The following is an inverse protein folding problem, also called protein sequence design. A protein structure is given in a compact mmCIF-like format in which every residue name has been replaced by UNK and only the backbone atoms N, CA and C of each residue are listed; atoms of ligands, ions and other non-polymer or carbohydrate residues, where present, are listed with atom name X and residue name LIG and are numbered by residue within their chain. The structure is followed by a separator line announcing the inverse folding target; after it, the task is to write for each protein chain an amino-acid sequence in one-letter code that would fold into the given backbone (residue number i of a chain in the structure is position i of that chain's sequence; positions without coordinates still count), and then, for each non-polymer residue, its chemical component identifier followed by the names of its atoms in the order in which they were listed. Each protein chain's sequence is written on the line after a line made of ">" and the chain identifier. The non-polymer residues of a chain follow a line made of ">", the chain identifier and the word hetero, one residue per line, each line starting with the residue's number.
data_IF_245081437319
#
_entry.id   IF_245081437319
#
_cell.length_a   1.000
_cell.length_b   1.000
_cell.length_c   1.000
_cell.angle_alpha   90.00
_cell.angle_beta   90.00
_cell.angle_gamma   90.00
#
_symmetry.space_group_name_H-M   'P 1'
#
loop_
_entity.id
_entity.type
_entity.pdbx_description
1 polymer ?
#
# COMPACT_ATOMS: atom_id res chain seq x y z
N UNK A 1 -12.39 5.20 6.77
CA UNK A 1 -12.80 5.99 7.73
C UNK A 1 -11.80 6.52 8.69
N UNK A 2 -11.82 7.32 9.49
CA UNK A 2 -10.88 7.74 10.53
C UNK A 2 -12.21 7.93 11.96
N UNK A 3 -11.40 7.49 12.79
CA UNK A 3 -12.78 8.09 14.12
C UNK A 3 -12.25 9.75 14.50
N UNK A 4 -13.69 10.49 15.06
CA UNK A 4 -13.39 11.74 14.98
C UNK A 4 -12.75 12.28 16.18
N UNK A 5 -12.75 11.08 17.22
CA UNK A 5 -12.36 11.06 18.77
C UNK A 5 -11.01 10.20 19.01
N UNK A 6 -10.39 10.33 17.87
CA UNK A 6 -8.99 9.74 17.26
C UNK A 6 -7.47 10.48 18.30
N UNK A 7 -7.49 11.38 18.57
CA UNK A 7 -6.95 11.47 19.52
C UNK A 7 -7.09 11.93 20.92
N UNK A 8 -8.29 12.35 21.31
CA UNK A 8 -8.71 12.18 22.77
C UNK A 8 -8.70 11.07 23.89
N UNK A 9 -9.12 10.01 22.45
CA UNK A 9 -9.34 8.60 23.18
C UNK A 9 -7.43 7.99 23.44
N UNK A 10 -6.75 8.26 22.47
CA UNK A 10 -5.42 8.07 22.13
C UNK A 10 -4.29 8.70 23.87
N UNK A 11 -5.16 9.91 24.17
CA UNK A 11 -4.72 10.88 25.61
C UNK A 11 -5.31 9.76 26.77
N UNK A 12 -6.45 9.83 26.48
CA UNK A 12 -6.69 8.83 27.79
C UNK A 12 -6.19 7.73 27.61
N UNK A 13 -6.34 6.75 26.93
CA UNK A 13 -5.77 5.33 26.76
C UNK A 13 -4.23 5.37 27.06
N UNK A 14 -3.29 6.53 27.69
CA UNK A 14 -2.13 6.88 27.71
C UNK A 14 -2.08 6.99 29.50
N UNK A 15 -3.03 8.05 29.75
CA UNK A 15 -3.74 8.41 31.08
C UNK A 15 -3.83 7.45 31.77
N UNK A 16 -4.52 6.25 31.09
CA UNK A 16 -4.79 5.22 31.76
C UNK A 16 -4.00 4.14 32.05
N UNK A 17 -2.64 4.25 31.81
CA UNK A 17 -1.32 3.41 31.47
C UNK A 17 -1.75 2.29 30.84
N UNK A 18 -2.28 2.71 29.13
CA UNK A 18 -2.47 1.76 28.30
C UNK A 18 -3.42 0.42 28.93
N UNK A 19 -4.38 0.96 29.73
CA UNK A 19 -5.59 -0.54 30.42
C UNK A 19 -7.03 0.08 30.06
N UNK A 20 -7.57 1.08 29.51
CA UNK A 20 -8.58 0.93 28.98
C UNK A 20 -8.82 0.89 27.33
N UNK A 21 -9.52 0.09 27.04
CA UNK A 21 -10.14 0.46 25.40
C UNK A 21 -10.62 1.29 24.70
N UNK A 22 -10.00 1.97 23.87
CA UNK A 22 -10.53 2.75 23.32
C UNK A 22 -12.33 2.79 23.04
N UNK A 23 -13.30 4.10 22.90
CA UNK A 23 -14.11 3.49 22.69
C UNK A 23 -14.27 4.75 21.27
N UNK A 24 -14.70 4.11 19.89
CA UNK A 24 -14.48 4.87 18.55
C UNK A 24 -15.87 5.77 18.51
N UNK A 25 -15.75 6.95 18.22
CA UNK A 25 -16.94 7.95 17.38
C UNK A 25 -16.55 7.98 16.08
N UNK A 26 -17.39 7.52 14.94
CA UNK A 26 -16.92 8.18 13.65
C UNK A 26 -18.43 8.89 13.19
N UNK A 27 -18.23 9.71 12.12
CA UNK A 27 -19.05 10.64 11.13
C UNK A 27 -19.49 9.77 10.18
N UNK A 28 -20.81 9.11 10.18
CA UNK A 28 -21.68 8.78 9.33
C UNK A 28 -21.55 7.02 9.88
N UNK A 29 -21.79 5.57 9.15
CA UNK A 29 -21.93 4.42 9.76
C UNK A 29 -21.08 3.32 9.37
N UNK A 30 -20.20 3.27 10.68
CA UNK A 30 -19.26 2.20 11.07
C UNK A 30 -19.34 0.91 10.30
N UNK A 31 -20.38 0.73 10.31
CA UNK A 31 -21.38 -0.81 10.00
C UNK A 31 -20.39 -1.18 8.81
N UNK A 32 -21.36 -0.24 7.76
CA UNK A 32 -20.87 -0.83 6.21
C UNK A 32 -19.33 -0.86 5.86
N UNK A 33 -18.78 -0.39 6.98
CA UNK A 33 -17.10 -0.58 6.43
C UNK A 33 -17.02 -1.63 6.99
N UNK A 34 -17.18 -1.48 7.98
CA UNK A 34 -16.70 -3.03 8.91
C UNK A 34 -17.15 -4.24 7.94
N UNK A 35 -18.18 -4.49 7.94
CA UNK A 35 -19.53 -5.51 6.96
C UNK A 35 -18.25 -5.97 5.79
N UNK A 36 -17.99 -4.77 4.76
CA UNK A 36 -17.71 -5.25 3.46
C UNK A 36 -16.09 -5.35 3.95
N UNK A 37 -15.30 -5.02 4.85
CA UNK A 37 -13.62 -5.14 5.38
C UNK A 37 -13.51 -5.82 6.54
N UNK A 38 -14.52 -7.37 6.80
CA UNK A 38 -14.52 -7.65 8.00
C UNK A 38 -13.71 -9.40 8.01
N UNK A 39 -13.96 -10.14 6.27
CA UNK A 39 -13.34 -11.23 6.48
C UNK A 39 -12.07 -11.32 6.87
N UNK A 40 -11.29 -11.75 7.47
CA UNK A 40 -9.90 -11.68 7.93
C UNK A 40 -9.28 -13.01 6.83
N UNK A 41 -8.24 -12.66 5.68
CA UNK A 41 -7.54 -13.63 5.27
C UNK A 41 -6.20 -13.91 6.46
N UNK A 42 -6.16 -15.37 6.38
CA UNK A 42 -5.48 -16.26 7.23
C UNK A 42 -4.25 -16.72 6.34
N UNK A 43 -4.49 -16.76 5.32
CA UNK A 43 -3.53 -17.44 4.34
C UNK A 43 -1.80 -17.33 4.19
N UNK A 44 -1.72 -15.99 4.53
CA UNK A 44 -0.02 -15.81 4.80
C UNK A 44 0.69 -15.84 5.85
N UNK A 45 -0.10 -16.09 7.01
CA UNK A 45 0.16 -16.02 8.19
C UNK A 45 1.46 -16.03 8.53
N UNK A 46 1.98 -17.49 8.25
CA UNK A 46 3.37 -18.32 8.64
C UNK A 46 4.55 -17.19 7.99
N UNK A 47 4.26 -16.89 6.42
CA UNK A 47 5.30 -15.86 6.01
C UNK A 47 5.28 -14.32 6.33
N UNK A 48 4.30 -13.69 7.13
CA UNK A 48 3.80 -12.68 7.39
C UNK A 48 4.80 -13.00 8.89
N UNK A 49 4.34 -13.65 10.19
CA UNK A 49 5.43 -14.35 10.90
C UNK A 49 6.80 -14.35 10.65
N UNK A 50 7.43 -14.72 9.67
CA UNK A 50 8.71 -15.26 9.18
C UNK A 50 9.17 -14.04 8.99
N UNK A 51 8.68 -13.21 8.22
CA UNK A 51 9.28 -11.80 7.90
C UNK A 51 9.87 -11.23 9.04
N UNK A 52 8.46 -10.78 9.66
CA UNK A 52 8.56 -10.42 11.19
C UNK A 52 10.09 -10.70 11.94
N UNK A 53 9.73 -12.04 12.02
CA UNK A 53 11.08 -12.49 13.31
C UNK A 53 12.31 -12.43 12.64
N UNK A 54 12.60 -12.70 11.09
CA UNK A 54 13.71 -12.56 10.48
C UNK A 54 14.44 -10.99 11.06
N UNK A 55 13.11 -10.00 10.63
CA UNK A 55 13.62 -8.87 10.85
C UNK A 55 13.95 -8.33 12.14
N UNK A 56 13.53 -8.77 12.96
CA UNK A 56 14.16 -8.88 14.45
C UNK A 56 15.35 -9.84 15.10
N UNK A 57 15.73 -11.11 14.18
CA UNK A 57 17.17 -11.72 14.50
C UNK A 57 18.00 -11.22 13.73
N UNK A 58 17.73 -10.32 12.75
CA UNK A 58 18.84 -9.78 11.82
C UNK A 58 19.36 -8.56 12.45
N UNK A 59 18.21 -7.44 12.82
CA UNK A 59 18.56 -5.71 13.13
C UNK A 59 18.42 -5.54 14.69
N UNK A 60 18.00 -6.40 15.42
CA UNK A 60 17.32 -6.59 16.83
C UNK A 60 16.44 -6.04 16.73
N UNK A 61 15.76 -4.83 16.09
CA UNK A 61 14.51 -3.60 16.32
C UNK A 61 14.04 -3.92 14.72
N UNK A 62 12.54 -3.95 15.13
CA UNK A 62 11.70 -2.80 13.68
C UNK A 62 13.03 -1.09 13.49
N UNK A 63 12.94 -0.48 14.56
CA UNK A 63 13.45 1.09 14.20
C UNK A 63 14.77 0.62 13.76
N UNK A 64 15.94 0.05 14.29
CA UNK A 64 17.20 -0.66 13.63
C UNK A 64 17.37 -0.84 12.03
N UNK A 65 16.02 -1.73 11.78
CA UNK A 65 15.72 -1.94 10.33
C UNK A 65 15.11 -1.05 9.64
N UNK A 66 14.54 0.01 9.91
CA UNK A 66 13.92 1.09 9.25
C UNK A 66 14.60 2.22 9.10
N UNK A 67 15.50 2.43 10.04
CA UNK A 67 17.14 3.26 9.53
C UNK A 67 17.69 2.76 9.00
N UNK A 68 18.23 1.80 9.38
CA UNK A 68 19.00 1.28 7.59
C UNK A 68 18.84 1.07 6.52
N UNK A 69 17.08 0.91 6.36
CA UNK A 69 16.65 0.89 5.22
C UNK A 69 16.22 2.64 4.95
N UNK A 70 15.71 2.98 5.46
CA UNK A 70 15.12 4.61 5.02
C UNK A 70 16.37 5.52 5.46
N UNK A 71 17.45 5.66 6.46
CA UNK A 71 17.87 6.59 7.36
C UNK A 71 17.00 7.01 7.88
N UNK A 72 17.85 8.20 9.36
CA UNK A 72 16.99 8.41 10.54
C UNK A 72 16.83 10.17 10.35
N UNK A 73 17.47 11.01 8.94
CA UNK A 73 17.10 11.94 8.84
C UNK A 73 15.63 12.13 8.29
N UNK A 74 15.43 12.98 9.06
CA UNK A 74 13.84 13.48 8.93
C UNK A 74 13.79 15.24 7.80
N UNK A 75 12.96 15.11 6.86
CA UNK A 75 12.70 16.71 6.36
C UNK A 75 11.23 17.14 6.48
N UNK A 76 11.05 18.22 6.86
CA UNK A 76 9.62 19.03 6.68
C UNK A 76 8.85 19.30 6.04
N UNK A 77 7.70 19.40 5.90
CA UNK A 77 6.73 18.84 5.32
C UNK A 77 6.55 19.79 3.89
N UNK A 78 7.08 20.95 3.40
CA UNK A 78 8.25 21.86 2.73
C UNK A 78 8.82 21.28 2.17
N UNK A 79 9.60 20.42 2.66
CA UNK A 79 11.14 19.77 1.51
C UNK A 79 10.46 18.44 0.85
N UNK A 80 9.52 17.53 1.81
CA UNK A 80 8.45 16.87 1.00
C UNK A 80 7.42 17.39 0.06
N UNK A 81 6.78 18.23 0.02
CA UNK A 81 6.13 18.95 -0.87
C UNK A 81 6.79 19.16 -2.32
N UNK A 82 8.22 19.54 -2.07
CA UNK A 82 9.08 20.30 -3.08
C UNK A 82 9.47 19.11 -3.77
N UNK A 83 9.98 17.84 -3.14
CA UNK A 83 10.54 16.59 -3.86
C UNK A 83 9.33 16.26 -4.31
N UNK A 84 8.26 16.04 -4.39
CA UNK A 84 6.93 15.56 -4.74
C UNK A 84 6.03 16.33 -5.64
N UNK A 85 6.72 17.48 -5.91
CA UNK A 85 6.56 18.41 -7.08
C UNK A 85 7.36 17.76 -8.48
N UNK A 86 8.99 17.73 -7.82
CA UNK A 86 9.69 17.91 -8.65
C UNK A 86 9.80 16.41 -9.19
N UNK A 87 9.23 15.53 -8.40
CA UNK A 87 9.07 14.34 -9.39
C UNK A 87 7.79 14.34 -9.96
N UNK A 88 7.02 14.98 -10.12
CA UNK A 88 5.29 15.19 -10.76
C UNK A 88 6.21 15.82 -12.29
N UNK A 89 7.08 17.44 -11.49
CA UNK A 89 7.92 17.87 -13.43
C UNK A 89 8.59 16.78 -14.19
N UNK A 90 8.86 15.90 -13.36
CA UNK A 90 9.71 14.99 -14.58
C UNK A 90 8.80 13.93 -15.25
N UNK A 91 7.41 13.60 -14.81
CA UNK A 91 6.92 13.08 -15.03
C UNK A 91 5.61 14.26 -16.62
N UNK A 92 5.88 15.09 -16.02
CA UNK A 92 5.03 16.23 -17.25
C UNK A 92 3.58 16.40 -16.54
N UNK A 93 3.67 16.32 -15.23
CA UNK A 93 2.17 16.32 -14.56
C UNK A 93 2.06 17.56 -13.79
N UNK A 94 3.29 18.54 -13.44
CA UNK A 94 3.23 19.94 -12.20
C UNK A 94 2.21 20.29 -13.36
N UNK A 95 0.79 21.23 -12.31
CA UNK A 95 -0.45 21.78 -12.92
C UNK A 95 -1.46 21.00 -13.41
N UNK A 96 -1.34 19.46 -13.54
CA UNK A 96 -2.13 18.48 -13.91
C UNK A 96 -2.62 18.15 -12.54
N UNK A 97 -2.52 17.76 -11.15
CA UNK A 97 -2.20 17.70 -10.07
C UNK A 97 -2.29 18.48 -8.78
N UNK A 98 -3.36 18.71 -8.48
CA UNK A 98 -3.86 19.69 -7.13
C UNK A 98 -2.61 19.33 -6.21
N UNK A 99 -2.04 19.84 -4.83
CA UNK A 99 -1.49 19.56 -3.91
C UNK A 99 -2.08 20.26 -2.74
N UNK A 100 -2.00 19.02 -1.54
CA UNK A 100 -2.84 20.07 -0.70
C UNK A 100 -1.78 19.34 0.93
N UNK A 101 -1.85 20.32 1.72
CA UNK A 101 -1.07 19.61 2.84
C UNK A 101 -1.59 19.66 4.05
N UNK A 102 -1.74 19.15 5.39
CA UNK A 102 -2.90 18.37 5.95
C UNK A 102 -2.72 17.32 6.97
N UNK A 103 -1.85 18.09 8.46
CA UNK A 103 -1.61 16.83 9.60
C UNK A 103 -2.91 16.22 9.98
N UNK A 104 -3.82 16.23 9.52
CA UNK A 104 -4.75 15.31 9.89
C UNK A 104 -4.86 13.70 9.13
N UNK A 105 -3.90 13.57 8.59
CA UNK A 105 -4.22 12.60 7.60
C UNK A 105 -3.72 11.18 8.26
N UNK A 106 -3.84 10.03 8.35
CA UNK A 106 -3.58 8.51 9.13
C UNK A 106 -2.22 8.08 8.12
N UNK A 107 -2.21 9.02 6.89
CA UNK A 107 -1.04 8.35 6.33
C UNK A 107 0.08 10.12 5.45
N UNK A 108 0.85 9.55 5.38
CA UNK A 108 2.11 10.35 5.23
C UNK A 108 1.59 11.24 3.75
N UNK A 109 0.82 10.65 2.69
CA UNK A 109 0.22 11.07 1.61
C UNK A 109 -0.55 10.29 0.71
N UNK A 110 -1.32 10.45 -0.02
CA UNK A 110 -2.44 9.75 -0.46
C UNK A 110 -3.21 10.83 -1.69
N UNK A 111 -3.16 9.99 -2.50
CA UNK A 111 -4.14 10.80 -4.16
C UNK A 111 -5.20 9.75 -4.40
N UNK A 112 -6.01 10.89 -4.45
CA UNK A 112 -7.91 10.70 -4.48
C UNK A 112 -8.10 11.80 -5.83
N UNK A 113 -9.18 11.04 -6.56
CA UNK A 113 -9.95 12.02 -7.50
C UNK A 113 -11.12 12.35 -6.88
N UNK A 114 -11.29 14.14 -7.22
CA UNK A 114 -12.38 14.32 -6.84
C UNK A 114 -13.29 14.80 -8.11
N UNK A 115 -14.42 14.87 -7.41
CA UNK A 115 -15.33 15.93 -8.78
C UNK A 115 -15.20 17.19 -9.10
N UNK A 116 -15.01 17.46 -10.54
CA UNK A 116 -15.63 16.79 -11.87
C UNK A 116 -14.41 16.10 -12.45
N UNK A 117 -13.00 15.17 -11.38
CA UNK A 117 -12.74 14.71 -12.29
C UNK A 117 -10.90 15.48 -12.31
N UNK A 118 -10.75 16.22 -10.99
CA UNK A 118 -9.22 17.04 -10.13
C UNK A 118 -8.35 15.45 -9.84
N UNK A 119 -7.05 15.31 -9.97
CA UNK A 119 -6.58 14.50 -9.03
C UNK A 119 -5.73 15.47 -8.13
N UNK A 120 -5.88 15.22 -6.61
CA UNK A 120 -5.92 15.94 -5.85
C UNK A 120 -4.69 14.88 -5.02
N UNK A 121 -3.51 15.23 -4.66
CA UNK A 121 -2.48 14.38 -3.96
C UNK A 121 -2.36 15.06 -2.38
N UNK A 122 -3.07 14.56 -1.64
CA UNK A 122 -2.98 15.01 0.09
C UNK A 122 -1.43 14.58 0.58
N UNK A 123 -0.23 15.48 1.39
CA UNK A 123 0.67 15.49 1.54
C UNK A 123 0.04 15.37 3.36
N UNK A 124 1.11 14.68 3.96
CA UNK A 124 1.44 14.98 5.59
C UNK A 124 2.26 16.60 5.92
N UNK A 125 1.81 17.42 6.91
CA UNK A 125 2.49 18.70 7.31
C UNK A 125 3.69 18.30 8.27
N UNK A 126 3.83 16.67 8.88
CA UNK A 126 4.69 16.41 9.84
C UNK A 126 6.40 15.76 8.99
N UNK A 127 7.13 16.43 9.96
CA UNK A 127 8.21 15.44 9.09
C UNK A 127 7.96 14.35 8.76
N UNK A 128 9.10 14.01 8.19
CA UNK A 128 9.03 12.38 7.60
C UNK A 128 10.56 11.90 7.27
N UNK A 129 11.01 10.54 7.22
CA UNK A 129 12.08 10.44 7.01
C UNK A 129 12.72 10.46 5.68
N UNK A 130 13.67 10.95 5.27
CA UNK A 130 14.13 11.57 3.89
C UNK A 130 14.27 10.36 3.46
N UNK A 131 15.08 9.20 3.45
CA UNK A 131 15.41 8.13 2.17
C UNK A 131 13.65 7.76 2.24
N UNK A 132 12.87 7.72 3.03
CA UNK A 132 11.23 7.43 2.16
C UNK A 132 10.49 8.07 1.12
N UNK A 133 10.86 8.96 0.85
CA UNK A 133 10.51 9.97 0.21
C UNK A 133 10.50 9.79 -0.91
N UNK A 134 11.64 8.83 -2.09
CA UNK A 134 11.41 7.99 -3.37
C UNK A 134 10.35 7.02 -3.73
N UNK A 135 10.39 6.62 -2.14
CA UNK A 135 8.99 5.42 -2.14
C UNK A 135 8.10 5.68 -2.22
N UNK A 136 8.08 7.23 -1.41
CA UNK A 136 6.91 7.51 -1.43
C UNK A 136 6.04 7.53 -2.76
N UNK A 137 6.88 8.82 -3.31
CA UNK A 137 7.15 9.34 -4.86
C UNK A 137 6.23 7.86 -5.98
N UNK A 138 7.21 6.48 -5.47
CA UNK A 138 6.93 5.66 -6.44
C UNK A 138 5.66 4.89 -5.91
N UNK A 139 5.38 5.06 -4.99
CA UNK A 139 3.88 4.57 -4.10
C UNK A 139 2.84 5.43 -4.62
N UNK A 140 2.55 6.57 -4.15
CA UNK A 140 1.61 7.57 -4.52
C UNK A 140 1.32 8.13 -6.06
N UNK A 141 2.64 9.07 -6.29
CA UNK A 141 2.61 9.07 -8.06
C UNK A 141 2.78 8.37 -9.15
N UNK A 142 3.82 7.44 -8.99
CA UNK A 142 4.55 6.30 -9.87
C UNK A 142 3.55 5.40 -10.18
N UNK A 143 2.29 5.19 -8.87
CA UNK A 143 1.41 3.74 -8.43
C UNK A 143 0.08 4.37 -9.40
N UNK A 144 -0.53 5.19 -7.85
CA UNK A 144 -2.15 4.97 -7.96
C UNK A 144 -2.57 6.01 -9.29
N UNK A 145 -1.58 7.43 -8.77
CA UNK A 145 -1.91 8.25 -9.98
C UNK A 145 -1.69 8.07 -11.66
N UNK A 146 -0.39 7.75 -11.58
CA UNK A 146 -0.12 7.24 -13.05
C UNK A 146 -1.37 6.39 -13.61
N UNK A 147 -1.87 5.06 -12.66
CA UNK A 147 -3.04 3.75 -13.26
C UNK A 147 -4.40 4.70 -12.84
N UNK A 148 -4.81 5.43 -12.18
CA UNK A 148 -5.77 6.11 -12.37
C UNK A 148 -5.88 7.03 -13.59
N UNK A 149 -4.70 7.98 -14.34
CA UNK A 149 -4.95 8.36 -15.10
C UNK A 149 -4.68 7.68 -16.40
N UNK A 150 -4.11 6.64 -16.38
CA UNK A 150 -4.28 5.71 -17.62
C UNK A 150 -5.32 4.89 -17.33
N UNK A 151 -6.09 4.52 -16.61
CA UNK A 151 -6.91 3.97 -16.72
C UNK A 151 -8.60 5.30 -17.54
N UNK A 152 -8.30 6.68 -17.47
CA UNK A 152 -9.28 7.56 -18.12
C UNK A 152 -9.44 7.14 -19.47
N UNK A 153 -8.25 6.67 -20.42
CA UNK A 153 -8.01 6.51 -21.61
C UNK A 153 -8.74 5.26 -21.89
N UNK A 154 -8.85 4.05 -20.88
CA UNK A 154 -9.39 2.64 -21.30
C UNK A 154 -11.08 2.34 -21.49
N UNK A 155 -10.73 1.30 -22.76
CA UNK A 155 -12.38 1.34 -23.10
C UNK A 155 -13.42 0.56 -21.82
N UNK A 156 -12.52 -0.21 -20.84
CA UNK A 156 -13.81 -0.55 -19.77
C UNK A 156 -13.43 0.60 -18.66
N UNK A 157 -13.30 1.87 -18.68
CA UNK A 157 -13.70 2.65 -17.70
C UNK A 157 -15.25 3.11 -17.98
N UNK A 158 -15.95 2.63 -19.56
CA UNK A 158 -17.19 3.31 -19.77
C UNK A 158 -18.10 3.95 -19.20
N UNK A 159 -17.44 5.42 -18.84
CA UNK A 159 -18.70 6.10 -18.16
C UNK A 159 -18.74 7.93 -19.06
N UNK A 160 -18.61 7.36 -20.46
CA UNK A 160 -18.90 8.48 -21.47
C UNK A 160 -19.83 7.99 -22.60
N UNK A 161 -21.16 8.59 -22.88
CA UNK A 161 -21.99 9.13 -23.14
C UNK A 161 -21.98 8.31 -24.56
N UNK A 162 -21.67 6.97 -24.82
CA UNK A 162 -22.07 5.92 -25.56
C UNK A 162 -22.55 4.85 -24.94
N UNK A 163 -24.23 4.96 -24.39
CA UNK A 163 -24.22 3.47 -24.00
C UNK A 163 -24.86 2.92 -25.19
N UNK A 164 -23.39 1.51 -25.38
CA UNK A 164 -24.26 0.59 -25.78
C UNK A 164 -24.59 -0.50 -24.81
N UNK A 165 -25.03 -1.05 -25.55
CA UNK A 165 -26.22 -2.65 -24.11
C UNK A 165 -25.00 -2.99 -23.28
N UNK A 166 -25.43 -2.79 -21.80
CA UNK A 166 -24.46 -3.07 -20.74
C UNK A 166 -24.36 -4.51 -20.72
N UNK A 167 -24.87 -5.43 -21.57
CA UNK A 167 -24.56 -6.95 -21.89
C UNK A 167 -22.92 -7.26 -22.20
N UNK A 168 -22.33 -6.47 -22.57
CA UNK A 168 -21.06 -6.15 -23.41
C UNK A 168 -19.87 -5.58 -22.88
N UNK A 169 -20.13 -5.03 -21.30
CA UNK A 169 -19.33 -4.79 -20.59
C UNK A 169 -18.27 -5.45 -19.86
N UNK A 170 -16.67 -5.21 -20.27
CA UNK A 170 -15.92 -6.55 -19.64
C UNK A 170 -16.32 -6.07 -17.97
N UNK A 171 -16.38 -7.38 -17.64
CA UNK A 171 -16.65 -7.22 -16.15
C UNK A 171 -15.35 -7.41 -15.47
N UNK A 172 -14.25 -6.73 -14.73
CA UNK A 172 -13.54 -6.88 -14.25
C UNK A 172 -12.83 -6.91 -12.50
N UNK A 173 -12.17 -7.89 -12.22
CA UNK A 173 -12.11 -8.06 -10.78
C UNK A 173 -11.96 -6.96 -9.86
N UNK A 174 -11.55 -7.03 -8.68
CA UNK A 174 -11.51 -5.87 -8.15
C UNK A 174 -10.06 -5.82 -8.02
N UNK A 175 -9.10 -4.91 -8.00
CA UNK A 175 -7.76 -4.26 -8.77
C UNK A 175 -7.33 -3.99 -7.11
N UNK A 176 -7.79 -4.04 -6.28
CA UNK A 176 -7.71 -3.57 -4.82
C UNK A 176 -6.08 -4.12 -4.42
N UNK A 177 -6.30 -5.00 -4.03
CA UNK A 177 -5.10 -6.00 -3.49
C UNK A 177 -3.61 -5.84 -4.83
N UNK A 178 -3.97 -5.96 -5.66
CA UNK A 178 -2.80 -5.90 -6.88
C UNK A 178 -2.61 -4.37 -6.61
N UNK A 179 -3.08 -3.31 -6.39
CA UNK A 179 -2.60 -1.95 -6.82
C UNK A 179 -1.88 -1.47 -5.18
N UNK A 180 -2.54 -2.06 -4.17
CA UNK A 180 -1.90 -1.45 -2.76
C UNK A 180 -0.52 -2.36 -3.29
N UNK A 181 -0.27 -3.89 -3.44
CA UNK A 181 0.70 -4.90 -3.72
C UNK A 181 1.79 -4.18 -4.74
N UNK A 182 1.36 -3.30 -5.73
CA UNK A 182 2.42 -2.68 -6.34
C UNK A 182 3.23 -1.80 -6.35
N UNK A 183 2.23 -0.73 -5.33
CA UNK A 183 2.74 0.11 -5.03
C UNK A 183 3.40 0.47 -3.58
N UNK A 184 3.12 -0.64 -2.98
CA UNK A 184 4.27 -1.31 -2.11
C UNK A 184 5.62 -2.28 -2.46
N UNK A 185 5.16 -2.45 -3.57
CA UNK A 185 6.73 -3.13 -4.14
C UNK A 185 7.25 -2.00 -4.98
N UNK A 186 6.95 -1.15 -5.43
CA UNK A 186 7.53 -0.04 -5.96
C UNK A 186 7.89 1.25 -5.08
N UNK A 187 7.24 1.31 -4.11
CA UNK A 187 7.76 2.25 -3.02
C UNK A 187 9.20 1.24 -2.23
N UNK A 188 9.05 0.22 -2.01
CA UNK A 188 10.08 -0.63 -1.19
C UNK A 188 11.29 -0.51 -2.06
N UNK A 189 11.28 -0.71 -4.09
CA UNK A 189 12.75 -1.23 -4.79
C UNK A 189 12.96 0.89 -4.88
N UNK A 190 12.18 1.35 -4.82
CA UNK A 190 12.49 3.28 -5.29
C UNK A 190 13.24 3.65 -3.70
N UNK A 191 14.88 3.15 -3.51
CA UNK A 191 15.48 3.91 -2.71
C UNK A 191 16.72 4.91 -3.04
N UNK A 192 17.42 5.51 -3.22
CA UNK A 192 18.28 5.99 -4.07
C UNK A 192 19.36 6.01 -3.02
N UNK A 193 19.30 6.20 -1.99
CA UNK A 193 20.05 6.34 -0.79
C UNK A 193 20.62 5.12 -0.02
N UNK A 194 20.27 4.24 -0.64
CA UNK A 194 20.71 2.72 -0.18
C UNK A 194 21.70 2.00 -0.35
N UNK A 195 22.43 1.61 0.37
CA UNK A 195 23.64 0.80 -0.27
C UNK A 195 22.97 -0.41 -1.04
N UNK A 196 23.83 -0.71 -1.98
CA UNK A 196 23.57 -2.26 -3.02
C UNK A 196 22.94 -3.14 -2.14
N UNK A 197 23.81 -3.86 -0.38
CA UNK A 197 23.58 -4.41 -0.21
C UNK A 197 22.37 -4.71 0.84
N UNK A 198 21.19 -2.83 0.92
CA UNK A 198 20.59 -3.17 2.24
C UNK A 198 19.25 -4.00 1.52
N UNK A 199 18.94 -5.05 2.67
CA UNK A 199 18.19 -6.42 2.25
C UNK A 199 16.71 -5.64 2.42
N UNK A 200 16.05 -5.97 1.85
CA UNK A 200 14.53 -5.38 1.17
C UNK A 200 13.53 -5.78 1.89
N UNK A 201 13.13 -5.97 2.98
CA UNK A 201 12.01 -6.96 4.13
C UNK A 201 10.62 -5.93 3.79
N UNK A 202 9.36 -7.08 3.46
CA UNK A 202 8.11 -6.58 3.15
C UNK A 202 7.64 -6.19 4.92
N UNK A 203 8.60 -6.06 6.00
CA UNK A 203 8.19 -5.81 7.14
C UNK A 203 6.81 -5.00 7.28
N UNK A 204 6.98 -3.99 7.04
CA UNK A 204 5.55 -2.60 7.23
C UNK A 204 4.47 -3.75 6.90
N UNK A 205 4.30 -4.09 5.47
CA UNK A 205 3.03 -4.86 5.07
C UNK A 205 2.78 -6.16 5.93
N UNK A 206 3.90 -7.02 6.13
CA UNK A 206 3.68 -8.25 6.80
C UNK A 206 3.38 -7.87 8.47
N UNK A 207 3.66 -6.74 9.14
CA UNK A 207 3.24 -6.73 10.01
C UNK A 207 1.49 -5.92 10.41
N UNK A 208 1.26 -5.04 9.01
CA UNK A 208 -0.22 -4.82 9.14
C UNK A 208 -1.27 -5.80 8.78
N UNK A 209 -0.61 -6.71 8.33
CA UNK A 209 -1.26 -8.30 8.15
C UNK A 209 -1.35 -8.68 9.07
N UNK A 210 -0.07 -9.11 9.45
CA UNK A 210 -0.58 -9.98 11.03
C UNK A 210 -0.88 -9.40 12.37
N UNK A 211 -0.98 -8.18 12.24
CA UNK A 211 -1.68 -6.97 13.32
C UNK A 211 -3.33 -7.52 13.07
N UNK A 212 -3.71 -7.47 11.61
CA UNK A 212 -5.16 -7.66 11.38
C UNK A 212 -5.50 -9.21 11.57
N UNK A 213 -4.62 -10.23 11.07
CA UNK A 213 -4.97 -11.37 11.72
C UNK A 213 -5.17 -11.65 12.60
N UNK A 214 -4.13 -10.95 13.94
CA UNK A 214 -3.78 -11.08 15.37
C UNK A 214 -5.36 -10.18 16.02
N UNK A 215 -5.86 -9.34 15.77
CA UNK A 215 -6.57 -8.01 15.90
C UNK A 215 -8.47 -9.01 15.87
N UNK A 216 -8.08 -10.03 15.20
CA UNK A 216 -9.59 -10.54 14.73
C UNK A 216 -10.13 -11.08 16.16
N UNK A 217 -9.45 -11.38 17.29
CA UNK A 217 -9.99 -12.62 18.09
C UNK A 217 -9.22 -11.85 19.45
N UNK A 218 -8.79 -10.09 19.79
CA UNK A 218 -8.36 -9.16 20.27
C UNK A 218 -8.71 -7.88 20.83
N UNK A 219 -9.16 -7.72 21.89
CA UNK A 219 -9.34 -6.08 22.34
C UNK A 219 -8.20 -5.29 21.88
N UNK A 220 -8.53 -3.99 21.78
CA UNK A 220 -7.32 -2.75 21.68
C UNK A 220 -6.43 -2.66 22.27
N UNK A 221 -6.54 -3.52 24.05
CA UNK A 221 -5.69 -3.18 24.88
C UNK A 221 -4.77 -4.52 24.86
N UNK A 222 -5.21 -5.73 24.31
CA UNK A 222 -4.47 -7.02 24.39
C UNK A 222 -3.98 -7.06 23.25
N UNK A 223 -4.07 -6.23 21.79
CA UNK A 223 -3.26 -5.88 20.64
C UNK A 223 -2.45 -4.94 21.06
N UNK A 224 -2.59 -4.13 21.38
CA UNK A 224 -1.20 -3.09 21.75
C UNK A 224 -0.31 -3.99 22.81
N UNK A 225 -0.70 -4.65 24.00
CA UNK A 225 0.25 -4.92 24.26
C UNK A 225 1.32 -6.29 23.47
N UNK A 226 0.50 -6.77 22.57
CA UNK A 226 1.18 -7.77 21.46
C UNK A 226 2.10 -7.35 20.66
N UNK A 227 1.70 -5.99 20.07
CA UNK A 227 2.60 -5.79 19.55
C UNK A 227 3.53 -5.16 19.91
N UNK A 228 4.03 -4.81 21.24
CA UNK A 228 5.40 -4.15 21.72
C UNK A 228 6.43 -4.81 20.96
N UNK A 229 6.52 -6.50 21.07
CA UNK A 229 7.27 -7.34 20.26
C UNK A 229 7.79 -6.54 19.58
N UNK A 230 7.15 -6.42 18.23
CA UNK A 230 7.47 -5.59 17.13
C UNK A 230 7.35 -3.81 16.57
N UNK A 231 6.50 -3.47 17.93
CA UNK A 231 6.62 -2.02 17.16
C UNK A 231 6.91 -1.38 18.84
N UNK A 232 7.91 -0.49 19.02
CA UNK A 232 8.45 -0.30 20.41
C UNK A 232 7.84 0.96 20.84
N UNK A 233 7.48 2.25 19.79
CA UNK A 233 6.86 3.27 19.92
C UNK A 233 5.50 2.86 19.92
N UNK A 234 4.80 3.36 21.30
CA UNK A 234 3.92 3.27 21.82
C UNK A 234 2.77 4.18 20.76
N UNK A 235 2.48 4.86 20.24
CA UNK A 235 2.47 6.17 19.40
C UNK A 235 1.76 5.18 18.07
N UNK A 236 2.76 4.91 17.74
CA UNK A 236 2.83 4.33 16.23
C UNK A 236 2.18 3.22 16.80
N UNK A 237 2.37 1.96 17.95
CA UNK A 237 1.47 1.00 18.48
C UNK A 237 0.04 1.15 17.98
N UNK A 238 -0.48 2.54 18.86
CA UNK A 238 -1.70 2.81 19.05
C UNK A 238 -2.22 3.26 17.77
N UNK A 239 -1.90 4.00 16.94
CA UNK A 239 -1.94 4.09 15.62
C UNK A 239 -2.35 3.05 14.37
N UNK A 240 -1.99 1.67 14.79
CA UNK A 240 -1.45 0.44 14.47
C UNK A 240 -2.58 -0.03 14.73
N UNK A 241 -3.27 -0.71 16.31
CA UNK A 241 -4.23 -1.01 16.76
C UNK A 241 -5.77 -0.28 16.29
N UNK A 242 -5.56 1.25 16.00
CA UNK A 242 -6.40 1.62 15.71
C UNK A 242 -7.20 1.52 14.09
N UNK A 243 -5.70 1.30 13.68
CA UNK A 243 -6.39 0.58 11.89
C UNK A 243 -6.38 -0.57 12.06
N UNK A 244 -6.17 -1.84 13.02
CA UNK A 244 -7.00 -3.01 12.79
C UNK A 244 -8.06 -2.75 13.14
N UNK A 245 -8.46 -1.63 14.06
CA UNK A 245 -10.28 -1.64 14.78
C UNK A 245 -10.84 -0.60 14.06
N UNK A 246 -10.61 0.01 13.17
CA UNK A 246 -11.55 0.73 12.39
C UNK A 246 -12.30 0.16 12.00
N UNK A 247 -13.62 0.61 11.91
CA UNK A 247 -15.21 0.42 12.28
C UNK A 247 -15.86 -0.14 13.54
N UNK A 248 -15.14 -0.31 14.12
CA UNK A 248 -15.43 -0.91 15.35
C UNK A 248 -15.45 -0.11 16.53
N UNK A 249 -16.82 0.47 17.21
CA UNK A 249 -17.08 1.71 18.18
C UNK A 249 -16.35 0.96 19.32
N UNK A 250 -16.85 -0.39 20.17
CA UNK A 250 -16.34 -0.89 21.24
C UNK A 250 -15.09 -1.29 20.57
N UNK A 251 -13.82 -1.16 21.17
CA UNK A 251 -12.56 -1.45 20.89
C UNK A 251 -12.73 -2.65 21.74
N UNK A 252 -13.32 -3.05 23.23
CA UNK A 252 -12.78 -3.59 24.04
C UNK A 252 -13.76 -4.80 23.67
N UNK A 253 -13.92 -5.12 22.87
CA UNK A 253 -15.10 -6.51 22.11
C UNK A 253 -13.82 -7.48 21.31
N UNK A 254 -13.39 -8.44 21.81
CA UNK A 254 -12.51 -8.62 20.80
C UNK A 254 -12.66 -9.79 19.91
N UNK A 255 -13.20 -9.78 18.91
CA UNK A 255 -14.12 -9.73 18.17
C UNK A 255 -13.82 -8.46 16.83
N UNK A 256 -13.68 -9.05 15.44
CA UNK A 256 -13.43 -8.28 14.22
C UNK A 256 -11.95 -7.37 13.93
N UNK A 257 -11.49 -7.36 12.80
CA UNK A 257 -10.41 -6.41 12.21
C UNK A 257 -10.86 -5.74 10.94
N UNK A 258 -10.57 -4.48 11.08
CA UNK A 258 -10.78 -3.97 9.45
C UNK A 258 -9.33 -4.69 8.40
N UNK A 259 -9.85 -4.97 7.28
CA UNK A 259 -8.88 -5.88 6.34
C UNK A 259 -8.38 -5.18 5.50
N UNK A 260 -8.87 -3.81 5.60
CA UNK A 260 -7.89 -3.15 4.45
C UNK A 260 -6.64 -2.98 3.94
N UNK A 261 -5.78 -3.23 5.49
CA UNK A 261 -4.38 -3.49 5.04
C UNK A 261 -3.95 -4.64 4.69
N UNK A 262 -4.41 -5.53 4.72
CA UNK A 262 -4.36 -6.69 4.27
C UNK A 262 -4.01 -6.99 2.55
N UNK A 263 -4.11 -6.04 1.97
CA UNK A 263 -4.00 -6.16 0.72
C UNK A 263 -2.61 -5.52 0.40
N UNK A 264 -2.31 -4.42 1.33
CA UNK A 264 -0.53 -4.62 0.84
C UNK A 264 0.71 -5.02 0.92
N UNK A 265 0.16 -7.06 1.61
CA UNK A 265 0.73 -8.13 1.50
C UNK A 265 0.52 -8.66 1.11
N UNK A 266 -1.33 -9.31 0.44
CA UNK A 266 -1.47 -9.91 -0.13
C UNK A 266 -0.77 -9.98 -1.54
N UNK A 267 -1.23 -8.54 -2.04
CA UNK A 267 -1.07 -8.11 -3.02
C UNK A 267 1.08 -7.53 -3.34
N UNK A 268 1.15 -7.45 -2.56
CA UNK A 268 2.88 -7.48 -2.77
C UNK A 268 3.38 -9.54 -3.04
N UNK A 269 2.49 -10.07 -2.08
CA UNK A 269 2.72 -11.67 -2.48
C UNK A 269 2.15 -12.52 -3.65
N UNK A 270 1.49 -12.05 -4.09
CA UNK A 270 0.96 -12.29 -5.70
C UNK A 270 1.48 -11.82 -6.58
N UNK A 271 2.07 -10.62 -6.68
CA UNK A 271 2.65 -10.00 -7.46
C UNK A 271 4.21 -10.61 -7.47
N UNK A 272 5.02 -10.80 -7.04
CA UNK A 272 6.06 -11.47 -6.45
C UNK A 272 6.13 -13.27 -7.21
N UNK A 273 4.87 -13.81 -6.69
CA UNK A 273 4.77 -15.14 -6.74
C UNK A 273 4.53 -15.61 -8.16
N UNK A 274 3.70 -14.20 -9.11
CA UNK A 274 3.79 -14.23 -10.41
C UNK A 274 4.82 -13.63 -11.56
N UNK A 275 5.58 -13.30 -10.93
CA UNK A 275 6.70 -12.25 -11.55
C UNK A 275 6.79 -12.19 -12.89
N UNK A 276 7.13 -13.24 -13.25
CA UNK A 276 7.36 -13.68 -14.69
C UNK A 276 6.74 -13.97 -15.45
N UNK A 277 5.15 -13.99 -15.20
CA UNK A 277 3.87 -14.12 -15.98
C UNK A 277 3.52 -12.74 -15.88
N UNK A 278 3.52 -11.78 -15.79
CA UNK A 278 3.31 -9.78 -15.68
C UNK A 278 3.66 -9.14 -16.76
N UNK A 279 2.77 -8.66 -17.31
CA UNK A 279 3.18 -7.75 -18.24
C UNK A 279 2.79 -6.30 -17.70
N UNK A 280 4.00 -5.85 -16.74
CA UNK A 280 3.97 -4.85 -16.53
C UNK A 280 3.68 -3.39 -16.89
N UNK A 281 3.80 -3.65 -18.51
CA UNK A 281 3.43 -1.76 -18.83
C UNK A 281 1.83 -2.26 -19.01
N UNK A 282 0.91 -3.43 -19.60
CA UNK A 282 -0.21 -3.81 -19.73
C UNK A 282 -0.52 -3.67 -18.20
N UNK A 283 -0.40 -3.94 -16.96
CA UNK A 283 -0.69 -3.45 -15.82
C UNK A 283 -0.85 -1.89 -15.37
N UNK A 284 0.18 -1.23 -15.91
CA UNK A 284 -0.42 0.24 -15.68
C UNK A 284 -0.98 0.97 -16.88
N UNK A 285 -1.71 0.31 -18.07
CA UNK A 285 -2.92 0.74 -18.43
C UNK A 285 -4.23 1.89 -18.14
N UNK A 286 -3.91 0.49 -16.61
CA UNK A 286 -5.17 1.33 -15.85
C UNK A 286 -5.56 0.70 -14.41
N UNK A 287 -6.69 0.49 -13.65
CA UNK A 287 -6.98 0.30 -12.51
C UNK A 287 -7.20 -1.51 -12.47
N UNK A 288 -6.45 -1.85 -12.95
CA UNK A 288 -6.54 -3.69 -13.63
C UNK A 288 -5.84 -4.65 -12.10
N UNK A 289 -6.67 -5.72 -11.66
CA UNK A 289 -6.29 -7.02 -11.45
C UNK A 289 -5.25 -7.73 -12.45
N UNK A 290 -4.30 -7.97 -11.26
CA UNK A 290 -3.15 -8.86 -12.59
C UNK A 290 -3.95 -10.17 -12.48
N UNK A 291 -5.03 -10.65 -12.19
CA UNK A 291 -6.00 -11.64 -13.09
C UNK A 291 -6.48 -11.44 -14.28
N UNK A 292 -6.72 -10.23 -14.15
CA UNK A 292 -7.38 -9.42 -15.96
C UNK A 292 -6.46 -9.19 -16.79
N UNK A 293 -5.09 -9.16 -16.91
CA UNK A 293 -4.22 -8.51 -17.67
C UNK A 293 -4.56 -9.73 -18.97
N UNK A 294 -4.67 -10.76 -19.01
CA UNK A 294 -5.06 -11.58 -20.13
C UNK A 294 -6.28 -11.51 -20.79
N UNK A 295 -7.17 -10.84 -20.37
CA UNK A 295 -8.88 -10.42 -20.52
C UNK A 295 -8.79 -8.77 -21.40
N UNK A 296 -7.60 -8.22 -21.05
CA UNK A 296 -7.66 -7.07 -21.42
C UNK A 296 -6.45 -6.30 -22.65
N UNK A 297 -5.19 -7.90 -22.88
CA UNK A 297 -4.72 -7.48 -23.18
C UNK A 297 -4.75 -7.29 -24.90
N UNK A 298 -5.96 -7.34 -25.63
CA UNK A 298 -6.19 -7.17 -27.19
C UNK A 298 -7.13 -5.67 -27.27
N UNK A 299 -7.75 -5.28 -25.81
CA UNK A 299 -8.39 -3.53 -25.66
C UNK A 299 -7.62 -2.53 -25.45
N UNK A 300 -6.71 -2.73 -24.20
CA UNK A 300 -6.10 -2.10 -24.02
C UNK A 300 -5.11 -0.98 -24.55
N UNK A 301 -5.38 0.44 -24.63
CA UNK A 301 -4.62 1.59 -25.10
C UNK A 301 -3.47 1.24 -24.57
N UNK A 302 -2.22 0.72 -25.09
CA UNK A 302 -1.25 1.06 -24.72
C UNK A 302 0.06 2.65 -25.38
N UNK A 303 -0.36 2.75 -26.35
CA UNK A 303 0.29 3.99 -27.04
C UNK A 303 0.39 5.32 -25.97
N UNK A 304 -0.73 5.77 -25.26
CA UNK A 304 -0.79 6.94 -24.72
C UNK A 304 -0.78 6.86 -23.44
N UNK A 305 -0.31 5.84 -22.93
CA UNK A 305 -0.04 5.58 -21.44
C UNK A 305 0.78 6.16 -20.88
N UNK A 306 0.64 6.83 -19.26
CA UNK A 306 2.10 6.84 -18.78
C UNK A 306 2.55 6.06 -17.55
N UNK A 307 4.07 6.06 -18.00
CA UNK A 307 4.63 4.95 -17.34
C UNK A 307 5.37 5.69 -15.82
N UNK A 308 5.85 4.96 -14.80
CA UNK A 308 6.79 5.69 -14.04
C UNK A 308 7.87 5.80 -14.55
N UNK A 309 9.20 6.32 -13.96
CA UNK A 309 10.46 6.45 -14.60
C UNK A 309 11.26 5.23 -14.97
N UNK A 310 11.08 4.29 -13.67
CA UNK A 310 11.82 2.75 -13.50
C UNK A 310 11.04 1.97 -14.22
N UNK A 311 10.32 2.59 -14.90
CA UNK A 311 9.64 1.88 -16.29
C UNK A 311 9.52 2.35 -17.93
N UNK A 312 9.21 1.70 -18.68
CA UNK A 312 9.30 2.56 -20.56
C UNK A 312 10.49 2.20 -21.28
N UNK A 313 11.28 1.58 -20.40
CA UNK A 313 12.49 0.66 -21.74
C UNK A 313 12.68 -0.25 -20.79
N UNK A 314 13.42 -1.31 -21.87
CA UNK A 314 13.57 -3.05 -22.06
C UNK A 314 14.54 -2.84 -20.90
N UNK A 315 15.86 -1.93 -20.71
CA UNK A 315 16.21 -1.97 -19.74
C UNK A 315 15.76 -1.72 -18.13
N UNK A 316 14.86 -0.59 -18.39
CA UNK A 316 14.57 -0.23 -16.74
C UNK A 316 13.59 -1.58 -15.88
N UNK A 317 12.57 -1.82 -17.01
CA UNK A 317 12.19 -3.37 -17.16
C UNK A 317 12.36 -3.87 -16.58
N UNK A 318 13.33 -4.68 -17.00
CA UNK A 318 14.76 -5.57 -16.64
C UNK A 318 15.54 -5.44 -15.36
N UNK A 319 16.33 -4.21 -14.50
CA UNK A 319 16.45 -3.78 -13.36
C UNK A 319 15.65 -3.96 -12.65
N UNK A 320 14.22 -3.51 -12.77
CA UNK A 320 12.64 -3.08 -11.70
C UNK A 320 12.97 -4.56 -11.60
N UNK A 321 12.60 -5.98 -12.53
CA UNK A 321 12.07 -6.81 -11.90
C UNK A 321 13.03 -7.67 -11.37
N UNK A 322 14.60 -7.32 -11.77
CA UNK A 322 15.41 -8.21 -10.82
C UNK A 322 15.45 -7.39 -9.71
N UNK A 323 15.44 -6.47 -9.20
CA UNK A 323 14.87 -5.83 -8.09
C UNK A 323 13.91 -6.74 -7.59
N UNK A 324 12.92 -6.89 -7.87
CA UNK A 324 11.60 -7.49 -7.80
C UNK A 324 11.78 -8.57 -6.77
N UNK A 325 12.97 -9.60 -8.00
CA UNK A 325 13.52 -11.08 -7.61
C UNK A 325 14.24 -10.82 -6.47
N UNK A 326 14.91 -10.17 -6.01
CA UNK A 326 15.54 -9.80 -4.93
C UNK A 326 14.86 -9.49 -3.88
N UNK A 327 14.06 -8.98 -3.80
CA UNK A 327 12.49 -8.48 -2.29
C UNK A 327 12.49 -10.39 -2.25
N UNK A 328 11.71 -10.80 -3.54
CA UNK A 328 11.28 -12.02 -3.56
C UNK A 328 12.26 -13.22 -2.39
N UNK A 329 13.99 -13.19 -3.45
CA UNK A 329 14.56 -14.27 -2.52
C UNK A 329 14.68 -13.62 -0.63
N UNK A 330 14.88 -12.43 -0.52
CA UNK A 330 14.94 -11.83 1.02
C UNK A 330 13.74 -12.06 1.91
N UNK A 331 12.78 -12.17 1.06
CA UNK A 331 11.38 -12.44 2.08
C UNK A 331 10.59 -13.97 1.76
N UNK A 332 12.00 -14.68 1.54
CA UNK A 332 11.85 -16.28 0.86
C UNK A 332 10.50 -16.11 0.25
N UNK A 333 9.53 -15.58 -0.27
CA UNK A 333 8.83 -15.84 -1.34
C UNK A 333 8.80 -16.52 -2.65
N UNK A 334 8.52 -17.59 -2.57
CA UNK A 334 8.61 -18.19 -4.02
C UNK A 334 7.84 -17.92 -5.29
N UNK A 335 8.68 -17.54 -5.96
CA UNK A 335 8.33 -17.17 -7.64
C UNK A 335 7.80 -18.29 -8.30
N UNK A 336 6.61 -18.08 -8.71
CA UNK A 336 5.83 -19.20 -9.55
C UNK A 336 7.12 -19.50 -10.45
N UNK A 337 7.27 -20.57 -10.79
CA UNK A 337 7.93 -21.16 -12.48
C UNK A 337 6.80 -20.73 -13.27
N UNK A 338 7.23 -20.05 -14.37
CA UNK A 338 6.27 -19.43 -15.35
C UNK A 338 6.00 -20.66 -16.04
N UNK A 339 4.72 -21.55 -16.36
CA UNK A 339 4.25 -22.65 -17.07
C UNK A 339 5.48 -22.66 -18.17
N UNK A 340 6.50 -23.24 -18.36
CA UNK A 340 7.19 -23.54 -19.42
C UNK A 340 6.94 -24.74 -20.03
N UNK A 341 5.34 -24.79 -21.39
CA UNK A 341 4.70 -25.39 -21.31
C UNK A 341 4.41 -24.75 -22.97
N UNK A 342 4.96 -24.42 -23.59
CA UNK A 342 5.07 -24.90 -25.32
C UNK A 342 6.11 -25.63 -25.88
N UNK A 343 6.01 -27.15 -25.41
CA UNK A 343 6.49 -28.11 -26.13
C UNK A 343 6.16 -28.28 -27.66
N UNK A 344 6.74 -27.86 -28.59
CA UNK A 344 6.12 -28.66 -29.56
C UNK A 344 5.13 -29.70 -30.07
N UNK A 345 4.49 -30.02 -31.39
CA UNK A 345 5.34 -30.50 -32.60
C UNK A 345 6.08 -29.75 -33.18
#
# INVERSE_FOLDING_TARGET
>A
MKPRNLNDTMEEFFESRCSKNPVFEYDGDPDDVFERHSTVDCSLLEEAQRILDRVLEKFGSSDAYLETAFGSEKVEGTELRSQMEEYLAGLGLLGVVTIKTSSKLLSIANVVKTPPDKHVLHLTDTPVPAGMIPGLCAHEIGTHLLRMLNNDLQPWRADRCLAGDKGRRIKLANHFATEEGLATLNALVQSEKRPNSAELFLWSPALRYWATVQGQNRSFVQLFELLERYVQDPIRRFKLCSRVKRGIRDTGVPVGACTLDQAYFLGAVDILRHLESIDFVLLYCGLLSRKDLHRVRFCARRHAIRLPQFLGTIDRTKKYIEALRKVARVNQISIGQGASSLGGP
#
